data_IF_046738487450
#
_entry.id   IF_046738487450
#
_cell.length_a   1.000
_cell.length_b   1.000
_cell.length_c   1.000
_cell.angle_alpha   90.00
_cell.angle_beta   90.00
_cell.angle_gamma   90.00
#
_symmetry.space_group_name_H-M   'P 1'
#
loop_
_entity.id
_entity.type
_entity.pdbx_description
1 polymer ?
#
# COMPACT_ATOMS: atom_id res chain seq x y z
N UNK A 1 9.99 -18.22 1.74
CA UNK A 1 8.76 -17.42 1.83
C UNK A 1 7.99 -16.92 1.22
N UNK A 2 7.10 -16.51 0.36
CA UNK A 2 6.60 -15.82 -0.60
C UNK A 2 5.39 -15.14 -0.29
N UNK A 3 4.84 -13.58 -0.01
CA UNK A 3 3.63 -13.27 -0.27
C UNK A 3 4.04 -12.33 -1.72
N UNK A 4 2.62 -12.25 -2.69
CA UNK A 4 2.46 -12.05 -3.56
C UNK A 4 1.07 -12.38 -4.63
N UNK A 5 0.53 -12.00 -5.84
CA UNK A 5 -0.51 -12.14 -6.29
C UNK A 5 -0.89 -13.79 -6.28
N UNK A 6 0.22 -14.65 -6.13
CA UNK A 6 0.04 -16.30 -6.25
C UNK A 6 -0.78 -16.75 -4.74
N UNK A 7 -0.12 -15.53 -3.74
CA UNK A 7 -0.84 -15.98 -2.51
C UNK A 7 -2.25 -15.82 -2.26
N UNK A 8 -2.53 -14.76 -3.01
CA UNK A 8 -3.79 -14.65 -2.97
C UNK A 8 -4.76 -15.03 -3.58
N UNK A 9 -4.18 -15.82 -4.70
CA UNK A 9 -5.12 -16.65 -5.70
C UNK A 9 -4.93 -17.67 -4.68
N UNK A 10 -4.71 -18.44 -3.88
CA UNK A 10 -5.18 -19.18 -2.80
C UNK A 10 -6.59 -19.09 -2.34
N UNK A 11 -6.67 -18.09 -2.11
CA UNK A 11 -8.31 -17.19 -1.82
C UNK A 11 -9.13 -17.43 -2.83
N UNK A 12 -10.40 -17.65 -3.00
CA UNK A 12 -11.12 -17.51 -3.66
C UNK A 12 -13.13 -17.33 -3.36
N UNK A 13 -12.92 -15.65 -3.46
CA UNK A 13 -14.66 -15.30 -3.36
C UNK A 13 -15.91 -16.58 -3.87
N UNK A 14 -16.81 -16.83 -3.04
CA UNK A 14 -17.71 -17.24 -3.27
C UNK A 14 -19.07 -16.54 -3.25
N UNK A 15 -19.51 -15.72 -4.25
CA UNK A 15 -20.59 -15.05 -3.81
C UNK A 15 -22.02 -15.22 -3.68
N UNK A 16 -22.31 -16.57 -4.10
CA UNK A 16 -23.90 -17.36 -3.90
C UNK A 16 -23.41 -17.49 -2.21
N UNK A 17 -22.63 -18.71 -1.81
CA UNK A 17 -22.24 -18.94 -0.48
C UNK A 17 -22.09 -17.69 0.95
N UNK A 18 -21.20 -16.33 0.54
CA UNK A 18 -20.65 -15.70 1.04
C UNK A 18 -19.78 -16.10 2.02
N UNK A 19 -18.83 -17.00 1.11
CA UNK A 19 -17.85 -17.34 1.88
C UNK A 19 -16.82 -16.93 1.14
N UNK A 20 -15.58 -16.71 1.56
CA UNK A 20 -13.88 -17.33 1.45
C UNK A 20 -13.57 -18.46 1.52
N UNK A 21 -13.19 -18.99 0.03
CA UNK A 21 -12.75 -20.32 -0.34
C UNK A 21 -10.81 -20.37 0.05
N UNK A 22 -10.62 -21.49 0.33
CA UNK A 22 -9.05 -21.63 0.55
C UNK A 22 -8.60 -23.05 -0.51
N UNK A 23 -7.37 -22.85 -0.73
CA UNK A 23 -7.25 -24.05 -1.79
C UNK A 23 -6.70 -25.19 -1.13
N UNK A 24 -7.82 -26.12 -1.06
CA UNK A 24 -7.50 -27.65 -0.18
C UNK A 24 -5.86 -28.31 0.21
N UNK A 25 -5.38 -27.92 -1.82
CA UNK A 25 -4.08 -28.68 -1.68
C UNK A 25 -2.95 -27.51 -1.80
N UNK A 26 -3.07 -26.59 -0.94
CA UNK A 26 -2.17 -25.49 -0.68
C UNK A 26 -1.18 -25.37 0.01
N UNK A 27 -0.09 -25.44 -0.32
CA UNK A 27 1.29 -25.73 1.29
C UNK A 27 0.95 -25.29 2.33
N UNK A 28 0.34 -23.69 1.90
CA UNK A 28 -0.27 -22.81 2.93
C UNK A 28 -0.96 -23.71 3.89
N UNK A 29 -2.35 -23.98 3.10
CA UNK A 29 -3.50 -24.57 4.46
C UNK A 29 -2.77 -25.84 4.99
N UNK A 30 -2.14 -26.74 4.42
CA UNK A 30 -1.41 -27.74 5.18
C UNK A 30 -0.22 -27.08 6.80
N UNK A 31 0.23 -25.93 5.85
CA UNK A 31 1.11 -25.28 6.73
C UNK A 31 0.31 -24.68 7.93
N UNK A 32 -0.72 -24.31 7.91
CA UNK A 32 -1.44 -23.33 8.99
C UNK A 32 -2.59 -24.52 9.92
N UNK A 33 -3.15 -25.71 9.12
CA UNK A 33 -3.45 -26.40 10.28
C UNK A 33 -2.72 -27.84 10.95
N UNK A 34 -1.33 -27.67 10.23
CA UNK A 34 -0.64 -28.74 10.76
C UNK A 34 0.46 -27.84 12.35
N UNK A 35 0.30 -26.35 12.07
CA UNK A 35 0.98 -25.43 13.24
C UNK A 35 0.01 -24.89 14.12
N UNK A 36 -1.40 -25.13 13.53
CA UNK A 36 -2.21 -25.14 14.74
C UNK A 36 -2.35 -23.26 14.81
N UNK A 37 -2.43 -22.13 13.75
CA UNK A 37 -2.47 -21.15 13.52
C UNK A 37 -3.51 -20.15 13.40
N UNK A 38 -5.03 -21.08 13.40
CA UNK A 38 -6.15 -20.68 13.62
C UNK A 38 -6.39 -19.64 14.51
N UNK A 39 -6.20 -19.83 15.65
CA UNK A 39 -6.50 -18.01 16.50
C UNK A 39 -5.55 -17.10 16.54
N UNK A 40 -4.16 -17.58 15.94
CA UNK A 40 -3.17 -16.11 15.41
C UNK A 40 -3.87 -15.49 14.29
N UNK A 41 -4.11 -16.03 12.94
CA UNK A 41 -4.67 -15.25 12.17
C UNK A 41 -6.08 -14.56 12.29
N UNK A 42 -6.78 -15.31 13.40
CA UNK A 42 -7.86 -14.62 13.93
C UNK A 42 -6.99 -12.94 14.56
N UNK A 43 -6.79 -13.28 15.56
CA UNK A 43 -6.12 -12.16 16.34
C UNK A 43 -5.15 -11.14 15.89
N UNK A 44 -4.42 -11.55 14.63
CA UNK A 44 -3.64 -10.50 14.00
C UNK A 44 -5.14 -10.18 12.38
N UNK A 45 -5.85 -10.73 12.09
CA UNK A 45 -6.76 -9.64 11.33
C UNK A 45 -8.12 -8.75 12.18
N UNK A 46 -8.55 -9.43 13.97
CA UNK A 46 -9.18 -8.59 14.53
C UNK A 46 -8.12 -7.11 14.89
N UNK A 47 -6.61 -7.47 15.15
CA UNK A 47 -5.61 -6.47 15.47
C UNK A 47 -5.85 -5.10 14.23
N UNK A 48 -6.00 -5.81 13.25
CA UNK A 48 -6.06 -4.96 11.59
C UNK A 48 -6.67 -4.27 11.47
N UNK A 49 -7.96 -5.07 11.94
CA UNK A 49 -9.57 -4.86 11.23
C UNK A 49 -10.29 -3.45 12.66
N UNK A 50 -9.57 -3.26 13.70
CA UNK A 50 -10.14 -2.93 14.84
C UNK A 50 -11.02 -3.76 15.50
N UNK A 51 -10.92 -5.31 15.90
CA UNK A 51 -11.85 -6.27 16.08
C UNK A 51 -13.60 -5.99 15.61
N UNK A 52 -13.61 -5.53 14.95
CA UNK A 52 -15.24 -5.63 14.25
C UNK A 52 -15.69 -7.09 13.64
N UNK A 53 -15.07 -7.03 12.65
CA UNK A 53 -14.98 -8.27 11.88
C UNK A 53 -14.60 -9.47 12.38
N UNK A 54 -15.31 -10.59 12.28
CA UNK A 54 -14.21 -12.07 13.05
C UNK A 54 -14.58 -13.03 11.89
N UNK A 55 -13.55 -13.66 11.23
CA UNK A 55 -13.29 -14.44 10.61
C UNK A 55 -13.67 -15.95 11.36
N UNK A 56 -14.01 -16.72 10.68
CA UNK A 56 -14.80 -18.10 11.91
C UNK A 56 -13.81 -19.10 10.04
N UNK A 57 -13.14 -19.56 10.71
CA UNK A 57 -11.72 -21.11 10.16
C UNK A 57 -12.48 -22.02 9.46
N UNK A 58 -12.65 -22.79 8.62
CA UNK A 58 -13.41 -24.05 8.57
C UNK A 58 -12.38 -24.99 7.61
N UNK A 59 -11.33 -25.43 8.29
CA UNK A 59 -10.14 -25.55 7.31
C UNK A 59 -10.74 -26.92 6.86
N UNK A 60 -11.54 -28.09 7.12
CA UNK A 60 -11.40 -29.22 6.86
C UNK A 60 -12.67 -29.03 5.18
N UNK A 61 -13.59 -27.78 5.52
CA UNK A 61 -13.85 -27.31 4.10
C UNK A 61 -13.59 -26.70 3.26
N UNK A 62 -12.37 -25.95 3.71
CA UNK A 62 -11.63 -24.49 3.10
C UNK A 62 -12.10 -23.47 3.22
N UNK A 63 -13.29 -23.14 4.11
CA UNK A 63 -14.13 -22.35 3.86
C UNK A 63 -13.57 -20.80 5.16
N UNK A 64 -13.66 -19.54 4.79
CA UNK A 64 -13.96 -18.89 5.84
C UNK A 64 -14.91 -17.84 5.53
N UNK A 65 -15.26 -17.87 6.68
CA UNK A 65 -16.74 -16.81 7.00
C UNK A 65 -16.56 -15.85 8.17
N UNK A 66 -17.24 -14.66 7.63
CA UNK A 66 -16.84 -13.56 8.30
C UNK A 66 -18.08 -13.37 9.36
N UNK A 67 -17.98 -12.60 10.45
CA UNK A 67 -18.87 -12.22 11.17
C UNK A 67 -19.07 -10.85 12.03
N UNK A 68 -19.77 -10.65 12.58
CA UNK A 68 -20.02 -9.37 14.15
C UNK A 68 -20.21 -9.71 15.19
N UNK A 69 -19.34 -10.10 15.91
CA UNK A 69 -19.80 -10.13 17.04
C UNK A 69 -19.45 -9.25 18.42
N UNK A 70 -20.56 -8.32 18.43
CA UNK A 70 -20.22 -7.65 19.42
C UNK A 70 -21.14 -8.36 20.76
N UNK A 71 -21.00 -7.90 22.15
CA UNK A 71 -21.73 -8.67 23.19
C UNK A 71 -23.36 -7.96 23.30
N UNK A 72 -23.90 -7.82 22.09
CA UNK A 72 -25.24 -7.84 21.79
C UNK A 72 -26.07 -8.28 21.31
N UNK A 73 -27.14 -7.99 20.85
CA UNK A 73 -28.08 -8.59 19.66
C UNK A 73 -28.11 -8.62 18.44
N UNK A 74 -26.79 -7.15 18.09
CA UNK A 74 -26.99 -7.75 16.97
C UNK A 74 -25.80 -7.96 16.24
N UNK A 75 -25.60 -9.85 16.71
CA UNK A 75 -24.61 -10.55 16.50
C UNK A 75 -24.82 -10.86 14.41
N UNK A 76 -24.10 -10.61 13.64
CA UNK A 76 -24.56 -11.24 12.53
C UNK A 76 -23.19 -12.08 11.87
N UNK A 77 -24.00 -13.00 11.54
CA UNK A 77 -23.20 -14.46 10.69
C UNK A 77 -23.18 -14.26 9.14
N UNK A 78 -21.99 -15.16 8.34
CA UNK A 78 -21.91 -15.11 6.67
C UNK A 78 -22.18 -13.94 6.23
N UNK A 79 -21.83 -12.33 7.20
CA UNK A 79 -21.42 -11.07 6.23
C UNK A 79 -20.46 -11.10 4.96
N UNK A 80 -20.59 -10.35 4.30
CA UNK A 80 -19.66 -10.05 2.98
C UNK A 80 -18.68 -9.14 3.28
N UNK A 81 -17.00 -9.50 3.60
CA UNK A 81 -16.32 -8.26 3.77
C UNK A 81 -16.22 -7.80 2.35
N UNK A 82 -15.47 -6.51 2.08
CA UNK A 82 -14.73 -5.75 1.48
C UNK A 82 -13.65 -6.11 1.13
N UNK A 83 -13.27 -5.80 -0.62
CA UNK A 83 -11.64 -6.02 -0.76
C UNK A 83 -10.67 -5.99 -0.08
N UNK A 84 -10.74 -4.97 0.72
CA UNK A 84 -9.78 -3.94 1.48
C UNK A 84 -9.70 -5.43 2.84
N UNK A 85 -10.79 -5.82 3.41
CA UNK A 85 -11.07 -6.59 4.22
C UNK A 85 -10.56 -7.87 3.89
N UNK A 86 -10.59 -8.84 2.78
CA UNK A 86 -10.71 -9.97 1.90
C UNK A 86 -8.57 -9.92 1.96
N UNK A 87 -7.53 -8.24 1.49
CA UNK A 87 -6.61 -8.60 1.64
C UNK A 87 -5.92 -8.43 3.06
N UNK A 88 -6.58 -7.97 4.07
CA UNK A 88 -6.26 -7.58 5.13
C UNK A 88 -5.91 -9.48 5.93
N UNK A 89 -7.41 -10.16 5.30
CA UNK A 89 -7.07 -11.79 5.66
C UNK A 89 -6.22 -12.13 5.74
N UNK A 90 -5.90 -12.00 3.65
CA UNK A 90 -4.79 -12.65 3.08
C UNK A 90 -3.31 -12.61 3.95
N UNK A 91 -3.33 -10.96 4.20
CA UNK A 91 -1.85 -10.92 4.79
C UNK A 91 -1.68 -11.46 6.49
N UNK A 92 -2.94 -11.71 6.65
CA UNK A 92 -3.25 -12.17 8.44
C UNK A 92 -2.32 -13.20 8.34
N UNK A 93 -2.86 -14.50 7.08
CA UNK A 93 -2.59 -15.46 7.23
C UNK A 93 -0.87 -15.58 6.90
N UNK A 94 -0.84 -15.11 5.77
CA UNK A 94 0.94 -14.99 5.56
C UNK A 94 1.18 -13.91 7.18
N UNK A 95 1.18 -13.39 7.84
CA UNK A 95 1.91 -12.83 8.97
C UNK A 95 2.46 -13.62 9.59
N UNK A 96 0.85 -14.26 10.28
CA UNK A 96 0.94 -15.41 10.89
C UNK A 96 1.90 -16.89 10.60
N UNK A 97 1.91 -17.07 9.80
CA UNK A 97 2.84 -18.21 9.35
C UNK A 97 4.24 -17.58 9.66
N UNK A 98 4.75 -16.44 8.97
CA UNK A 98 5.90 -15.82 9.00
C UNK A 98 6.43 -15.56 10.46
N UNK A 99 5.19 -15.81 11.25
CA UNK A 99 5.67 -14.94 12.33
C UNK A 99 5.91 -16.47 13.42
N UNK A 100 5.33 -17.45 13.18
CA UNK A 100 5.54 -18.82 13.43
C UNK A 100 6.68 -19.18 13.32
N UNK A 101 7.55 -19.10 11.58
CA UNK A 101 8.42 -19.50 11.36
C UNK A 101 9.69 -18.68 11.98
N UNK A 102 9.44 -17.43 12.61
CA UNK A 102 10.33 -16.42 12.97
C UNK A 102 11.00 -17.02 14.42
N UNK A 103 9.43 -17.50 14.78
CA UNK A 103 9.61 -17.87 16.48
C UNK A 103 10.12 -19.25 16.79
N UNK A 104 9.73 -20.15 16.24
CA UNK A 104 10.29 -21.66 15.98
C UNK A 104 12.14 -21.42 15.64
N UNK A 105 12.60 -20.63 14.96
CA UNK A 105 13.50 -20.13 13.89
C UNK A 105 14.71 -19.75 15.67
N UNK A 106 14.18 -18.74 16.57
CA UNK A 106 14.41 -18.34 17.35
C UNK A 106 15.02 -19.16 18.42
N UNK A 107 14.26 -20.81 18.73
CA UNK A 107 14.65 -21.95 18.98
C UNK A 107 16.13 -22.23 18.69
N UNK A 108 16.70 -22.99 19.90
CA UNK A 108 17.70 -23.75 19.24
C UNK A 108 17.37 -25.20 18.46
N UNK A 109 17.87 -25.43 17.40
CA UNK A 109 17.29 -26.73 16.68
C UNK A 109 17.12 -27.57 17.29
N UNK A 110 17.49 -28.20 18.53
CA UNK A 110 17.02 -29.58 19.31
C UNK A 110 15.71 -29.17 20.19
N UNK A 111 15.27 -27.51 20.33
CA UNK A 111 13.55 -27.21 20.75
C UNK A 111 12.82 -26.69 20.29
N UNK A 112 12.95 -26.57 18.88
CA UNK A 112 12.36 -26.28 17.72
C UNK A 112 11.06 -27.26 17.43
N UNK A 113 9.70 -26.64 17.37
CA UNK A 113 8.51 -27.34 16.80
C UNK A 113 8.16 -28.10 16.22
N UNK A 114 9.20 -27.84 14.95
CA UNK A 114 9.37 -28.02 13.60
C UNK A 114 10.50 -28.11 13.12
N UNK A 115 11.24 -28.72 11.88
CA UNK A 115 12.46 -28.54 11.35
C UNK A 115 11.67 -28.12 9.70
N UNK A 116 10.73 -27.87 9.76
CA UNK A 116 9.74 -27.26 8.44
C UNK A 116 10.59 -25.98 8.20
N UNK A 117 11.02 -24.98 8.98
CA UNK A 117 11.50 -23.72 8.51
C UNK A 117 13.25 -23.68 8.43
N UNK A 118 13.62 -24.50 8.86
CA UNK A 118 15.60 -24.35 9.01
C UNK A 118 15.98 -24.19 7.62
N UNK A 119 15.44 -24.43 6.38
CA UNK A 119 15.94 -23.48 5.73
C UNK A 119 15.61 -22.75 5.15
N UNK A 120 14.40 -21.77 5.71
CA UNK A 120 13.96 -20.59 5.69
C UNK A 120 15.34 -19.34 5.75
N UNK A 121 15.48 -18.65 4.84
CA UNK A 121 16.67 -17.60 4.45
C UNK A 121 16.01 -16.66 3.80
N UNK A 122 14.82 -16.71 3.60
CA UNK A 122 14.45 -15.37 2.61
C UNK A 122 12.90 -15.01 2.99
N UNK A 123 12.58 -13.99 3.39
CA UNK A 123 11.10 -13.68 3.01
C UNK A 123 11.05 -12.72 1.16
N UNK A 124 10.45 -13.10 1.00
CA UNK A 124 10.15 -12.12 0.06
C UNK A 124 8.89 -11.44 -0.07
N UNK A 125 8.51 -10.37 -0.08
CA UNK A 125 7.20 -9.70 0.21
C UNK A 125 6.79 -8.48 -0.94
N UNK A 126 5.43 -8.70 -1.84
CA UNK A 126 5.45 -7.96 -2.43
C UNK A 126 4.05 -7.40 -2.54
N UNK A 127 4.21 -6.00 -2.32
CA UNK A 127 3.30 -5.35 -2.21
C UNK A 127 2.00 -5.67 -1.26
N UNK A 128 2.29 -5.79 0.13
CA UNK A 128 1.27 -6.46 1.35
C UNK A 128 -0.37 -5.58 1.54
N UNK A 129 0.41 -4.52 1.14
CA UNK A 129 -1.22 -3.55 1.36
C UNK A 129 -1.70 -2.58 0.24
N UNK A 130 -1.81 -3.65 -0.36
CA UNK A 130 -2.76 -3.02 -1.58
C UNK A 130 -4.61 -2.90 -1.00
N UNK A 131 -4.96 -2.02 -2.04
CA UNK A 131 -6.84 -1.46 -1.59
C UNK A 131 -6.56 -1.42 0.07
N UNK A 132 -5.57 -1.09 0.75
CA UNK A 132 -5.80 -0.56 2.15
C UNK A 132 -5.96 0.80 2.59
N UNK A 133 -6.50 1.20 3.79
CA UNK A 133 -6.20 2.58 3.67
C UNK A 133 -5.25 3.08 4.89
N UNK A 134 -5.08 4.25 4.75
CA UNK A 134 -3.82 5.07 5.09
C UNK A 134 -3.69 4.06 6.70
N UNK A 135 -4.81 4.02 7.59
CA UNK A 135 -4.54 3.87 8.95
C UNK A 135 -3.59 2.39 9.03
N UNK A 136 -4.54 1.54 8.35
CA UNK A 136 -4.03 -0.02 8.14
C UNK A 136 -2.89 0.07 7.35
N UNK A 137 -2.53 0.46 6.57
CA UNK A 137 -0.84 0.85 6.15
C UNK A 137 0.06 1.14 6.84
N UNK A 138 -0.26 1.83 7.76
CA UNK A 138 0.77 2.34 9.22
C UNK A 138 0.47 0.85 9.68
N UNK A 139 -0.20 0.68 10.47
CA UNK A 139 -0.22 -0.71 11.39
C UNK A 139 0.25 -1.91 10.67
N UNK A 140 0.19 -2.27 9.65
CA UNK A 140 0.45 -3.08 8.48
C UNK A 140 2.18 -3.37 8.53
N UNK A 141 2.63 -2.43 8.58
CA UNK A 141 4.34 -1.62 8.30
C UNK A 141 4.84 -1.60 9.99
N UNK A 142 4.23 -1.05 10.77
CA UNK A 142 4.94 -1.31 12.17
C UNK A 142 4.48 -2.93 12.39
N UNK A 143 3.70 -3.85 12.41
CA UNK A 143 3.65 -4.62 12.80
C UNK A 143 4.80 -5.36 12.15
N UNK A 144 4.96 -5.08 10.67
CA UNK A 144 6.34 -6.02 10.06
C UNK A 144 7.91 -5.55 10.32
N UNK A 145 7.76 -4.25 10.33
CA UNK A 145 9.05 -4.07 10.87
C UNK A 145 9.02 -4.88 12.28
N UNK A 146 8.37 -4.43 13.30
CA UNK A 146 8.54 -5.12 14.48
C UNK A 146 8.86 -7.12 14.12
N UNK A 147 8.35 -7.41 13.15
CA UNK A 147 8.70 -8.75 12.95
C UNK A 147 9.37 -8.88 12.44
N UNK A 148 10.63 -8.28 11.61
CA UNK A 148 11.66 -7.97 10.92
C UNK A 148 12.50 -8.04 12.20
N UNK A 149 12.50 -7.03 13.07
CA UNK A 149 13.62 -6.92 14.09
C UNK A 149 13.70 -8.07 15.33
N UNK A 150 12.44 -8.63 15.00
CA UNK A 150 12.52 -10.16 16.02
C UNK A 150 13.32 -11.53 15.13
N UNK A 151 13.52 -11.43 14.16
CA UNK A 151 14.62 -11.76 13.56
C UNK A 151 15.19 -12.14 13.24
N UNK A 152 16.19 -10.71 13.74
CA UNK A 152 17.17 -9.96 13.88
C UNK A 152 18.37 -10.80 14.39
N UNK A 153 19.43 -11.77 13.38
CA UNK A 153 20.36 -12.94 14.30
C UNK A 153 19.71 -14.17 13.92
N UNK A 154 18.47 -14.47 12.89
CA UNK A 154 18.39 -15.57 12.51
C UNK A 154 18.93 -15.91 11.03
N UNK A 155 19.30 -15.16 10.52
CA UNK A 155 20.40 -15.18 9.48
C UNK A 155 19.08 -15.25 7.98
N UNK A 156 17.95 -15.19 8.74
CA UNK A 156 16.61 -14.31 8.02
C UNK A 156 16.98 -12.94 7.11
N UNK A 157 16.97 -13.04 5.79
CA UNK A 157 16.74 -11.97 5.00
C UNK A 157 14.96 -11.63 4.23
N UNK A 158 15.29 -9.90 4.33
CA UNK A 158 13.96 -9.78 4.10
C UNK A 158 14.04 -9.14 2.51
N UNK A 159 13.18 -9.10 0.98
CA UNK A 159 13.15 -8.21 0.34
C UNK A 159 11.77 -7.97 0.33
N UNK A 160 11.46 -6.63 0.20
CA UNK A 160 10.17 -5.71 0.55
C UNK A 160 10.28 -4.81 -0.64
N UNK A 161 9.17 -5.39 -1.44
CA UNK A 161 8.91 -4.51 -2.59
C UNK A 161 7.17 -3.80 -2.26
N UNK A 162 7.09 -2.64 -2.92
CA UNK A 162 6.26 -1.79 -2.40
C UNK A 162 5.94 -0.73 -3.71
N UNK A 163 4.82 -0.10 -4.22
CA UNK A 163 4.39 0.83 -4.70
C UNK A 163 3.55 2.02 -4.16
N UNK A 164 3.53 1.91 -2.54
CA UNK A 164 2.57 2.50 -1.62
C UNK A 164 3.93 3.65 -1.04
N UNK A 165 3.59 4.29 -1.08
CA UNK A 165 4.85 6.03 -0.61
C UNK A 165 4.95 5.23 0.59
N UNK A 166 3.68 5.56 1.67
CA UNK A 166 3.10 5.55 2.60
C UNK A 166 4.00 4.47 3.60
N UNK A 167 3.54 3.12 2.71
CA UNK A 167 4.41 1.84 3.73
C UNK A 167 5.86 2.08 3.35
N UNK A 168 6.22 2.49 2.60
CA UNK A 168 7.89 2.42 2.65
C UNK A 168 8.15 3.61 3.35
N UNK A 169 7.81 4.66 3.88
CA UNK A 169 8.29 5.24 4.82
C UNK A 169 8.40 4.89 5.81
N UNK A 170 7.73 4.02 6.23
CA UNK A 170 7.16 4.09 8.00
C UNK A 170 8.11 3.21 8.07
N UNK A 171 8.05 1.78 7.45
CA UNK A 171 9.11 0.85 6.73
C UNK A 171 10.24 1.58 7.22
N UNK A 172 10.95 2.23 6.10
CA UNK A 172 12.22 3.04 5.93
C UNK A 172 12.49 3.62 7.31
N UNK A 173 11.62 4.25 8.12
CA UNK A 173 11.62 4.85 9.21
C UNK A 173 12.37 3.62 10.49
N UNK A 174 11.34 2.93 10.47
CA UNK A 174 11.02 1.97 11.29
C UNK A 174 12.25 1.22 11.64
N UNK A 175 13.07 0.59 10.68
CA UNK A 175 13.79 0.08 10.26
C UNK A 175 15.23 0.29 10.28
N UNK A 176 15.70 0.86 11.58
CA UNK A 176 16.73 1.93 11.41
C UNK A 176 18.31 1.52 10.52
N UNK A 177 18.53 2.52 10.07
CA UNK A 177 19.32 2.51 8.46
C UNK A 177 20.97 1.92 8.57
N UNK A 178 20.95 1.17 9.92
CA UNK A 178 22.64 0.72 9.68
C UNK A 178 22.64 -1.09 8.84
N UNK A 179 21.46 -1.73 8.76
CA UNK A 179 21.51 -2.46 8.25
C UNK A 179 20.82 -2.38 6.75
N UNK A 180 19.86 -2.00 6.96
CA UNK A 180 18.89 -1.85 5.76
C UNK A 180 19.23 -1.10 4.48
N UNK A 181 18.90 -1.69 3.49
CA UNK A 181 19.28 -0.96 2.00
C UNK A 181 17.87 -0.59 1.45
N UNK A 182 17.66 0.52 0.96
CA UNK A 182 16.31 1.33 0.07
C UNK A 182 17.02 1.03 -1.04
N UNK A 183 16.03 0.95 -2.36
CA UNK A 183 16.16 1.82 -3.37
C UNK A 183 14.75 2.28 -3.96
N UNK A 184 14.71 2.64 -5.36
CA UNK A 184 13.52 3.12 -6.08
C UNK A 184 13.93 2.97 -7.87
N UNK A 185 13.11 1.98 -8.17
CA UNK A 185 12.77 1.76 -9.13
C UNK A 185 12.06 2.16 -10.10
N UNK A 186 13.05 2.80 -11.02
CA UNK A 186 12.09 4.11 -11.92
C UNK A 186 11.94 3.76 -13.27
N UNK A 187 11.30 3.92 -14.21
CA UNK A 187 12.01 3.66 -15.77
C UNK A 187 11.60 5.75 -16.29
N UNK A 188 12.79 5.51 -17.32
CA UNK A 188 13.75 6.52 -17.54
C UNK A 188 13.36 7.03 -19.20
N UNK A 189 12.87 7.69 -19.90
CA UNK A 189 12.62 7.82 -20.93
C UNK A 189 14.17 7.09 -21.99
N UNK A 190 14.96 7.43 -21.56
CA UNK A 190 16.34 7.62 -22.54
C UNK A 190 17.15 6.62 -22.06
N UNK A 191 17.17 6.03 -20.86
CA UNK A 191 18.07 5.01 -20.30
C UNK A 191 17.40 3.99 -19.93
N UNK A 192 15.96 3.37 -19.59
CA UNK A 192 14.82 2.59 -19.07
C UNK A 192 15.16 2.24 -17.92
N UNK A 193 14.63 1.17 -17.05
CA UNK A 193 14.39 0.72 -15.72
C UNK A 193 16.16 1.27 -14.97
N UNK A 194 16.26 2.04 -14.13
CA UNK A 194 16.67 2.22 -13.19
C UNK A 194 16.60 2.04 -11.74
N UNK A 195 17.05 1.34 -11.07
CA UNK A 195 17.25 1.25 -9.94
C UNK A 195 18.60 1.99 -8.85
N UNK A 196 17.69 2.88 -8.18
CA UNK A 196 18.91 4.13 -7.42
C UNK A 196 18.99 3.91 -6.11
N UNK A 197 19.42 3.54 -5.33
CA UNK A 197 19.77 3.93 -4.13
C UNK A 197 18.72 5.17 -3.64
N UNK A 198 18.27 4.67 -2.44
CA UNK A 198 17.71 5.74 -1.47
C UNK A 198 18.48 5.48 0.14
N UNK A 199 19.22 6.85 -0.13
CA UNK A 199 20.09 7.44 1.39
C UNK A 199 19.90 8.05 1.96
N UNK A 200 18.29 8.90 1.80
CA UNK A 200 18.07 10.08 2.47
C UNK A 200 16.60 9.31 3.47
N UNK A 201 16.27 9.66 4.43
CA UNK A 201 14.64 9.62 4.96
C UNK A 201 13.32 10.71 4.18
N UNK A 202 14.18 11.44 3.22
CA UNK A 202 13.60 11.76 2.42
C UNK A 202 12.13 10.90 1.89
N UNK A 203 11.02 10.54 2.01
CA UNK A 203 9.82 9.86 1.83
C UNK A 203 9.68 9.49 0.74
N UNK A 204 9.73 8.45 0.16
CA UNK A 204 9.48 8.05 -1.22
C UNK A 204 8.55 9.11 -2.08
N UNK A 205 8.70 9.87 -2.92
CA UNK A 205 8.65 11.38 -3.25
C UNK A 205 7.82 11.34 -4.13
N UNK A 206 6.43 10.99 -3.65
CA UNK A 206 5.21 10.72 -4.74
C UNK A 206 4.76 12.23 -5.10
N UNK A 207 4.95 13.23 -4.46
CA UNK A 207 4.74 14.45 -5.02
C UNK A 207 5.65 15.01 -5.31
N UNK A 208 7.36 14.59 -5.47
CA UNK A 208 8.55 15.37 -5.77
C UNK A 208 8.38 14.71 -6.96
N UNK A 209 8.12 13.36 -6.91
CA UNK A 209 7.87 12.73 -8.28
C UNK A 209 6.63 13.32 -9.35
N UNK A 210 5.56 13.90 -8.92
CA UNK A 210 4.41 14.58 -9.88
C UNK A 210 5.46 15.75 -9.92
N UNK A 211 6.06 16.47 -9.18
CA UNK A 211 6.20 18.43 -9.47
C UNK A 211 7.28 17.78 -9.85
N UNK A 212 8.33 16.48 -9.93
CA UNK A 212 9.53 16.78 -11.31
C UNK A 212 8.84 16.32 -12.78
N UNK A 213 7.67 15.72 -12.70
CA UNK A 213 7.13 14.86 -13.88
C UNK A 213 6.39 16.32 -14.73
N UNK A 214 5.78 17.07 -13.73
CA UNK A 214 4.75 17.95 -14.05
C UNK A 214 5.73 19.69 -15.08
N UNK A 215 7.21 19.65 -14.12
CA UNK A 215 7.95 20.17 -14.72
C UNK A 215 9.16 20.10 -15.96
N UNK A 216 9.20 18.54 -15.75
CA UNK A 216 9.27 18.22 -17.22
C UNK A 216 8.15 18.26 -18.54
N UNK A 217 6.98 18.29 -17.84
CA UNK A 217 5.71 18.40 -19.34
C UNK A 217 6.35 19.87 -19.63
N UNK A 218 6.32 20.47 -18.71
CA UNK A 218 6.62 22.18 -18.67
C UNK A 218 7.93 22.79 -19.69
N UNK A 219 8.69 22.13 -19.53
CA UNK A 219 9.80 22.01 -20.16
C UNK A 219 9.62 21.79 -21.43
N UNK A 220 9.58 20.85 -21.98
CA UNK A 220 9.22 20.41 -23.38
C UNK A 220 7.93 20.45 -23.73
N UNK A 221 6.89 21.29 -23.24
CA UNK A 221 5.72 21.92 -24.00
C UNK A 221 4.80 20.59 -23.97
N UNK A 222 4.86 19.51 -23.63
CA UNK A 222 4.38 18.17 -23.61
C UNK A 222 2.61 18.16 -22.23
N UNK A 223 2.18 19.39 -21.60
CA UNK A 223 1.59 19.38 -20.71
C UNK A 223 0.21 18.63 -21.18
N UNK A 224 -0.12 17.05 -20.93
CA UNK A 224 -1.43 17.07 -21.28
C UNK A 224 -2.03 16.83 -19.54
N UNK A 225 -3.46 16.11 -19.96
CA UNK A 225 -4.47 15.77 -19.16
C UNK A 225 -4.33 15.42 -17.99
N UNK A 226 -3.30 14.17 -17.88
CA UNK A 226 -2.56 13.52 -16.73
C UNK A 226 -2.15 14.26 -15.99
N UNK A 227 -1.55 15.41 -16.23
CA UNK A 227 -0.90 16.39 -15.99
C UNK A 227 -1.39 17.24 -14.46
N UNK A 228 -2.41 17.31 -15.25
CA UNK A 228 -3.92 18.24 -14.47
C UNK A 228 -4.42 17.65 -13.28
N UNK A 229 -4.60 16.30 -13.44
CA UNK A 229 -5.14 14.95 -12.39
C UNK A 229 -4.05 14.99 -11.28
N UNK A 230 -2.96 14.59 -11.58
CA UNK A 230 -1.54 14.71 -10.97
C UNK A 230 -1.26 16.13 -10.05
N UNK A 231 -1.82 17.09 -10.84
CA UNK A 231 -1.30 18.82 -9.83
C UNK A 231 -2.68 19.03 -9.17
N UNK A 232 -3.80 18.41 -9.54
CA UNK A 232 -4.99 18.38 -8.26
C UNK A 232 -5.27 17.30 -7.45
N UNK A 233 -4.18 16.21 -7.20
CA UNK A 233 -4.02 15.37 -6.43
C UNK A 233 -2.88 15.77 -5.50
N UNK A 234 -1.76 16.52 -5.87
CA UNK A 234 -1.13 16.69 -4.91
C UNK A 234 -1.57 18.24 -4.36
N UNK A 235 -2.27 18.87 -4.91
CA UNK A 235 -3.35 20.17 -4.10
C UNK A 235 -4.31 19.74 -3.23
N UNK A 236 -4.96 18.56 -3.09
CA UNK A 236 -5.53 17.63 -2.07
C UNK A 236 -5.04 16.93 -0.89
N UNK A 237 -3.80 16.49 -1.26
CA UNK A 237 -3.13 15.56 -0.30
C UNK A 237 -2.50 16.95 0.50
N UNK A 238 -2.14 18.09 -0.52
CA UNK A 238 -1.40 19.25 0.40
C UNK A 238 -2.14 20.14 1.07
N UNK A 239 -3.44 20.37 0.63
CA UNK A 239 -4.39 20.82 1.98
C UNK A 239 -5.30 20.06 2.88
N UNK A 240 -5.52 19.21 2.86
CA UNK A 240 -5.67 17.60 3.71
C UNK A 240 -4.61 17.56 5.01
N UNK A 241 -2.60 18.46 4.22
CA UNK A 241 -2.01 17.88 5.42
C UNK A 241 -1.92 19.47 6.07
N UNK A 242 -2.34 21.11 5.38
CA UNK A 242 -1.89 21.89 6.07
C UNK A 242 -3.51 22.18 6.60
N UNK A 243 -4.31 21.47 6.86
CA UNK A 243 -5.82 21.40 7.52
C UNK A 243 -6.41 22.69 6.89
N UNK A 244 -6.41 23.23 5.56
CA UNK A 244 -7.13 23.69 4.77
C UNK A 244 -8.91 23.29 4.54
N UNK A 245 -9.75 23.64 5.39
CA UNK A 245 -11.13 23.21 5.48
C UNK A 245 -12.40 23.80 4.28
N UNK A 246 -11.48 25.04 3.59
CA UNK A 246 -12.05 25.68 2.15
C UNK A 246 -11.69 24.40 0.70
N UNK A 247 -11.27 22.90 1.18
CA UNK A 247 -10.87 22.12 -0.43
C UNK A 247 -9.45 23.00 -1.17
N UNK A 248 -8.72 22.14 -1.92
CA UNK A 248 -7.74 22.08 -2.14
C UNK A 248 -7.69 23.61 -3.31
N UNK A 249 -9.09 23.85 -3.95
CA UNK A 249 -8.54 25.09 -4.53
C UNK A 249 -8.51 26.36 -3.95
N UNK A 250 -8.55 26.80 -2.76
CA UNK A 250 -7.59 27.51 -1.69
C UNK A 250 -6.41 27.66 -1.70
N UNK A 251 -5.49 26.55 -2.31
CA UNK A 251 -4.12 26.60 -2.61
C UNK A 251 -3.34 27.64 -3.89
N UNK A 252 -4.91 27.47 -4.91
CA UNK A 252 -4.56 28.47 -5.90
C UNK A 252 -3.96 29.55 -5.61
N UNK A 253 -3.34 30.75 -5.90
CA UNK A 253 -3.42 31.93 -5.58
C UNK A 253 -2.55 33.17 -6.49
N UNK A 254 -2.24 32.28 -7.96
CA UNK A 254 -1.84 33.05 -8.91
C UNK A 254 -2.99 33.73 -9.61
N UNK A 255 -2.80 34.56 -10.89
CA UNK A 255 -3.26 35.14 -11.98
C UNK A 255 -4.49 34.60 -12.22
N UNK A 256 -4.78 32.60 -12.54
CA UNK A 256 -5.08 32.26 -13.12
C UNK A 256 -5.97 31.31 -12.34
N UNK A 257 -5.69 31.18 -11.07
CA UNK A 257 -6.24 30.14 -10.14
C UNK A 257 -8.36 29.97 -10.19
N UNK A 258 -8.60 31.22 -10.79
CA UNK A 258 -9.85 31.21 -11.56
C UNK A 258 -10.63 30.42 -12.13
N UNK A 259 -9.54 30.37 -13.29
CA UNK A 259 -9.64 29.91 -14.73
C UNK A 259 -9.09 27.82 -14.22
N UNK A 260 -8.02 28.03 -13.36
CA UNK A 260 -7.46 26.45 -13.72
C UNK A 260 -8.28 25.40 -12.36
N UNK A 261 -9.17 26.05 -11.78
CA UNK A 261 -10.13 25.63 -10.49
C UNK A 261 -10.79 25.02 -11.57
N UNK A 262 -11.17 25.58 -12.39
CA UNK A 262 -12.83 25.25 -13.38
C UNK A 262 -11.95 23.85 -14.12
N UNK A 263 -10.95 24.37 -15.00
CA UNK A 263 -10.23 23.64 -15.83
C UNK A 263 -10.07 22.23 -15.06
N UNK A 264 -9.08 21.98 -13.95
CA UNK A 264 -8.96 20.77 -13.17
C UNK A 264 -10.14 20.36 -12.72
N UNK A 265 -11.25 21.08 -12.36
CA UNK A 265 -12.98 20.11 -11.95
C UNK A 265 -13.02 19.24 -12.78
N UNK A 266 -13.16 20.18 -14.40
CA UNK A 266 -13.48 19.71 -15.53
C UNK A 266 -12.70 18.35 -15.92
N UNK A 267 -11.26 18.09 -15.76
CA UNK A 267 -10.79 17.17 -16.14
C UNK A 267 -10.61 16.23 -15.47
N UNK A 268 -11.10 16.43 -14.28
CA UNK A 268 -10.86 15.44 -13.32
C UNK A 268 -12.46 14.55 -13.02
N UNK A 269 -13.53 14.89 -13.50
CA UNK A 269 -14.48 14.25 -14.22
C UNK A 269 -14.83 13.08 -15.32
N UNK A 270 -14.39 12.33 -15.55
CA UNK A 270 -14.37 11.23 -16.26
C UNK A 270 -15.64 10.68 -17.33
N UNK A 271 -16.24 12.13 -17.67
CA UNK A 271 -17.50 12.04 -18.11
C UNK A 271 -17.39 12.00 -19.64
N UNK A 272 -15.97 12.53 -19.98
CA UNK A 272 -15.41 12.26 -21.48
C UNK A 272 -15.09 11.14 -21.69
N UNK A 273 -15.66 9.52 -21.79
CA UNK A 273 -14.86 8.62 -22.04
C UNK A 273 -14.77 8.02 -23.38
N UNK A 274 -15.11 9.13 -24.31
CA UNK A 274 -14.63 9.06 -26.12
C UNK A 274 -13.91 10.19 -26.39
N UNK A 275 -13.71 11.10 -26.05
CA UNK A 275 -12.58 11.88 -26.26
C UNK A 275 -10.88 11.69 -25.75
N UNK A 276 -10.25 11.03 -26.06
CA UNK A 276 -8.91 10.72 -25.60
C UNK A 276 -8.02 11.67 -26.41
N UNK A 277 -8.32 12.57 -27.18
CA UNK A 277 -7.22 13.32 -26.91
C UNK A 277 -6.58 14.03 -26.20
N UNK A 278 -5.17 13.40 -25.82
CA UNK A 278 -4.07 13.99 -25.01
C UNK A 278 -4.03 15.33 -25.12
N UNK A 279 -4.28 15.88 -26.15
CA UNK A 279 -4.21 17.39 -26.65
C UNK A 279 -4.83 18.77 -25.59
N UNK A 280 -4.26 19.38 -25.12
CA UNK A 280 -4.77 20.29 -24.01
C UNK A 280 -4.63 21.88 -24.65
N UNK A 281 -5.46 22.53 -24.68
CA UNK A 281 -5.92 23.77 -25.15
C UNK A 281 -5.03 24.88 -24.50
N UNK A 282 -4.05 25.80 -25.32
CA UNK A 282 -2.98 26.42 -25.23
C UNK A 282 -2.96 27.46 -24.03
N UNK A 283 -4.14 28.07 -23.77
CA UNK A 283 -4.79 28.91 -22.44
C UNK A 283 -4.77 27.63 -21.03
N UNK A 284 -4.89 26.82 -21.23
CA UNK A 284 -5.09 25.64 -20.12
C UNK A 284 -3.29 25.69 -19.81
N UNK A 285 -2.86 25.04 -21.33
CA UNK A 285 -1.18 24.56 -20.73
C UNK A 285 -0.72 26.01 -19.85
N UNK A 286 -0.77 26.88 -20.10
CA UNK A 286 -0.64 28.60 -19.87
C UNK A 286 -1.10 28.65 -17.72
N UNK A 287 -2.10 28.68 -17.78
CA UNK A 287 -3.15 28.96 -16.24
C UNK A 287 -2.16 27.59 -15.38
N UNK A 288 -2.48 26.68 -16.21
CA UNK A 288 -1.74 25.53 -15.26
C UNK A 288 -0.25 25.86 -15.03
N UNK A 289 0.92 26.14 -15.79
CA UNK A 289 2.09 26.40 -15.34
C UNK A 289 2.55 27.74 -14.59
N UNK A 290 1.26 28.64 -15.10
CA UNK A 290 1.37 29.86 -13.85
C UNK A 290 1.18 29.85 -12.74
N UNK A 291 -0.15 29.19 -12.07
CA UNK A 291 0.01 28.12 -10.54
C UNK A 291 0.55 27.30 -10.22
N UNK A 292 1.17 26.27 -11.27
CA UNK A 292 1.91 25.40 -10.76
C UNK A 292 3.16 25.95 -10.24
N UNK A 293 3.62 26.86 -11.02
CA UNK A 293 4.95 27.84 -10.45
C UNK A 293 4.93 28.69 -9.07
N UNK A 294 3.53 29.25 -9.16
CA UNK A 294 2.98 29.99 -7.97
C UNK A 294 3.02 29.31 -6.50
N UNK A 295 2.47 28.12 -6.89
CA UNK A 295 2.05 26.52 -5.53
C UNK A 295 3.61 26.56 -5.35
N UNK A 296 4.47 26.04 -6.22
CA UNK A 296 5.62 25.64 -5.47
C UNK A 296 6.56 26.89 -4.96
N UNK A 297 6.35 27.90 -5.16
CA UNK A 297 7.13 29.17 -4.86
C UNK A 297 6.12 29.76 -3.14
N UNK A 298 4.84 29.16 -3.51
CA UNK A 298 4.20 29.75 -2.21
C UNK A 298 4.44 29.01 -1.02
N UNK A 299 4.57 27.57 -1.80
CA UNK A 299 4.28 26.40 -0.69
C UNK A 299 6.16 26.18 -0.26
N UNK A 300 7.21 26.89 -0.91
CA UNK A 300 8.42 26.70 -0.97
C UNK A 300 8.84 24.90 -0.59
N UNK A 301 8.42 24.14 -1.85
CA UNK A 301 9.03 23.55 -2.77
C UNK A 301 10.13 23.20 -3.42
N UNK A 302 11.19 22.69 -2.13
CA UNK A 302 12.27 22.94 -2.67
C UNK A 302 11.84 22.34 -4.36
N UNK A 303 12.86 23.62 -5.36
CA UNK A 303 13.13 23.23 -6.53
C UNK A 303 13.86 22.30 -6.89
N UNK A 304 13.50 21.08 -7.11
CA UNK A 304 14.41 20.04 -7.79
C UNK A 304 14.90 20.84 -8.94
N UNK A 305 16.45 21.55 -8.63
CA UNK A 305 16.94 21.64 -9.57
C UNK A 305 18.78 21.16 -9.82
#
# INVERSE_FOLDING_TARGET
MLYNSFVEDVFTWDNERVVLKMNHTSELLETIVTQGLDGAIVDNFQAFTSGRIEPKLDFERGEITFGIHKGDDNSADGIKVSRAEESIFVWSVYYSVLSEAIETLRDSPELRSTAHYDQLKLAVIDDPVSSMDDVRIVSVALALAELIKRASGLGLKFIITTHHALFFNVLFNSLHRKKSRAYVLQHDSAEGWLLRKQSHDSPFSYHLGIIHDIQRAISVNAIERAHFNQFRALLEKTANFLGYTGGWGSLLRGPDAALLTKVLNLYSHDRFGDIDTSEVAAEHKEAFTNEFHEFLKTYRWAAAA
#
